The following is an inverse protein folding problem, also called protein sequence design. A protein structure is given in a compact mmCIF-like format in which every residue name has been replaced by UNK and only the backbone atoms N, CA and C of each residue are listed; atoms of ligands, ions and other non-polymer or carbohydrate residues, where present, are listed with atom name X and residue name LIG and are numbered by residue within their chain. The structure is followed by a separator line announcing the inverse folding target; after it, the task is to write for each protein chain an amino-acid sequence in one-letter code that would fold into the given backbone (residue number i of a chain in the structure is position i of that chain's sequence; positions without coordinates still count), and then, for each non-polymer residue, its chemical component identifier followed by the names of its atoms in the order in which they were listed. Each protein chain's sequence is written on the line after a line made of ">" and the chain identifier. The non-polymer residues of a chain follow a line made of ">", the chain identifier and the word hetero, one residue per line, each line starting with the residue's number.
data_IF_407756008937
#
_entry.id   IF_407756008937
#
_cell.length_a   1.000
_cell.length_b   1.000
_cell.length_c   1.000
_cell.angle_alpha   90.00
_cell.angle_beta   90.00
_cell.angle_gamma   90.00
#
_symmetry.space_group_name_H-M   'P 1'
#
loop_
_entity.id
_entity.type
_entity.pdbx_description
1 polymer ?
#
# COMPACT_ATOMS: atom_id res chain seq x y z
N UNK A 1 -74.88 13.08 -29.42
CA UNK A 1 -73.53 13.33 -29.29
C UNK A 1 -72.94 12.62 -30.70
N UNK A 2 -72.54 13.62 -31.75
CA UNK A 2 -71.87 13.03 -32.69
C UNK A 2 -70.76 12.28 -32.89
N UNK A 3 -71.22 10.93 -33.51
CA UNK A 3 -70.16 9.81 -33.60
C UNK A 3 -68.71 9.70 -33.89
N UNK A 4 -68.90 11.05 -34.67
CA UNK A 4 -67.24 12.06 -35.19
C UNK A 4 -66.75 12.38 -34.10
N UNK A 5 -66.99 12.97 -32.93
CA UNK A 5 -66.54 13.58 -32.19
C UNK A 5 -66.02 12.53 -31.06
N UNK A 6 -66.85 11.55 -30.72
CA UNK A 6 -66.11 10.46 -30.25
C UNK A 6 -65.31 9.61 -30.90
N UNK A 7 -65.35 9.32 -31.96
CA UNK A 7 -64.40 8.47 -32.75
C UNK A 7 -62.87 9.12 -32.36
N UNK A 8 -62.94 10.94 -32.77
CA UNK A 8 -61.50 11.50 -32.49
C UNK A 8 -61.03 11.35 -31.39
N UNK A 9 -61.97 11.64 -30.38
CA UNK A 9 -61.53 11.55 -29.05
C UNK A 9 -61.19 10.18 -28.31
N UNK A 10 -61.47 9.59 -28.91
CA UNK A 10 -60.93 7.79 -28.84
C UNK A 10 -59.58 7.37 -29.46
N UNK A 11 -59.45 7.89 -30.68
CA UNK A 11 -57.91 8.02 -31.44
C UNK A 11 -57.13 8.68 -30.69
N UNK A 12 -56.90 9.77 -30.08
CA UNK A 12 -56.41 10.52 -29.40
C UNK A 12 -56.31 9.96 -28.22
N UNK A 13 -56.85 9.61 -27.56
CA UNK A 13 -56.64 8.77 -26.28
C UNK A 13 -55.79 7.68 -26.58
N UNK A 14 -56.23 6.45 -27.55
CA UNK A 14 -55.21 5.31 -28.00
C UNK A 14 -54.01 6.03 -28.26
N UNK A 15 -53.54 6.79 -28.91
CA UNK A 15 -52.37 7.68 -29.41
C UNK A 15 -51.46 7.95 -27.84
N UNK A 16 -52.07 8.97 -26.84
CA UNK A 16 -51.76 9.31 -25.81
C UNK A 16 -51.43 7.83 -24.91
N UNK A 17 -52.06 6.89 -25.00
CA UNK A 17 -51.65 5.55 -24.18
C UNK A 17 -50.63 5.10 -24.69
N UNK A 18 -50.79 5.18 -25.99
CA UNK A 18 -49.31 4.06 -26.44
C UNK A 18 -47.91 4.96 -26.40
N UNK A 19 -47.79 6.50 -26.75
CA UNK A 19 -47.13 7.32 -26.29
C UNK A 19 -46.39 7.36 -24.74
N UNK A 20 -47.37 7.18 -24.05
CA UNK A 20 -46.69 6.93 -22.31
C UNK A 20 -46.14 5.61 -22.19
N UNK A 21 -46.57 4.56 -22.83
CA UNK A 21 -45.86 2.88 -22.85
C UNK A 21 -44.63 2.87 -23.47
N UNK A 22 -44.67 4.08 -24.64
CA UNK A 22 -43.06 3.85 -25.29
C UNK A 22 -42.25 5.20 -24.41
N UNK A 23 -42.34 5.91 -24.04
CA UNK A 23 -42.35 7.16 -22.96
C UNK A 23 -41.57 6.17 -21.46
N UNK A 24 -42.68 5.28 -21.24
CA UNK A 24 -42.10 4.45 -19.78
C UNK A 24 -41.16 3.55 -19.85
N UNK A 25 -41.21 2.49 -21.14
CA UNK A 25 -40.25 1.73 -21.38
C UNK A 25 -38.54 2.01 -21.69
N UNK A 26 -39.29 3.48 -22.36
CA UNK A 26 -37.69 4.22 -22.88
C UNK A 26 -36.81 4.52 -21.74
N UNK A 27 -37.64 5.25 -21.05
CA UNK A 27 -37.18 5.13 -19.62
C UNK A 27 -36.12 4.71 -18.60
N UNK A 28 -37.54 3.22 -18.45
CA UNK A 28 -36.58 2.13 -17.41
C UNK A 28 -35.42 1.89 -17.96
N UNK A 29 -35.39 1.32 -19.60
CA UNK A 29 -33.91 1.04 -20.12
C UNK A 29 -33.13 1.79 -20.49
N UNK A 30 -33.39 3.08 -20.09
CA UNK A 30 -32.06 4.16 -20.03
C UNK A 30 -31.96 3.91 -18.49
N UNK A 31 -32.33 4.07 -17.93
CA UNK A 31 -32.05 4.39 -16.24
C UNK A 31 -31.64 2.64 -15.99
N UNK A 32 -31.50 2.23 -16.30
CA UNK A 32 -31.35 0.48 -16.22
C UNK A 32 -30.04 0.07 -16.75
N UNK A 33 -29.68 0.46 -17.88
CA UNK A 33 -28.31 0.84 -18.83
C UNK A 33 -27.42 2.10 -18.31
N UNK A 34 -27.66 2.86 -17.60
CA UNK A 34 -27.05 4.39 -16.92
C UNK A 34 -26.80 3.43 -15.49
N UNK A 35 -27.53 2.63 -15.02
CA UNK A 35 -27.13 2.10 -13.56
C UNK A 35 -25.92 0.52 -13.71
N UNK A 36 -26.32 0.43 -14.78
CA UNK A 36 -25.53 -1.31 -15.15
C UNK A 36 -24.23 -0.23 -15.29
N UNK A 37 -24.55 0.52 -16.50
CA UNK A 37 -22.99 1.29 -16.25
C UNK A 37 -22.09 1.47 -15.22
N UNK A 38 -22.71 2.62 -14.83
CA UNK A 38 -22.29 3.20 -13.52
C UNK A 38 -21.80 2.06 -12.35
N UNK A 39 -22.74 1.42 -12.09
CA UNK A 39 -22.01 -0.34 -11.14
C UNK A 39 -20.99 -0.76 -11.92
N UNK A 40 -20.87 -1.04 -13.13
CA UNK A 40 -20.11 -1.63 -13.65
C UNK A 40 -18.75 -1.02 -13.75
N UNK A 41 -18.47 0.22 -13.90
CA UNK A 41 -17.47 1.29 -14.07
C UNK A 41 -16.76 1.38 -12.70
N UNK A 42 -17.74 1.06 -11.69
CA UNK A 42 -17.50 1.12 -10.60
C UNK A 42 -16.74 -0.07 -9.44
N UNK A 43 -17.00 -1.06 -10.17
CA UNK A 43 -16.57 -2.25 -9.65
C UNK A 43 -15.44 -2.53 -10.07
N UNK A 44 -15.65 -2.34 -11.95
CA UNK A 44 -13.46 -2.30 -12.21
C UNK A 44 -13.04 -1.31 -11.72
N UNK A 45 -12.72 -0.21 -11.82
CA UNK A 45 -12.24 0.89 -10.65
C UNK A 45 -11.78 0.34 -9.41
N UNK A 46 -12.99 -0.21 -8.70
CA UNK A 46 -12.54 -0.75 -7.65
C UNK A 46 -11.47 -2.26 -7.40
N UNK A 47 -11.67 -2.72 -8.60
CA UNK A 47 -10.58 -3.99 -8.58
C UNK A 47 -9.21 -3.35 -8.95
N UNK A 48 -9.63 -2.75 -9.95
CA UNK A 48 -7.79 -1.91 -10.22
C UNK A 48 -7.58 -1.48 -9.40
N UNK A 49 -7.56 -0.63 -8.65
CA UNK A 49 -7.43 -0.52 -7.51
C UNK A 49 -6.73 -0.90 -6.27
N UNK A 50 -7.94 -2.12 -6.14
CA UNK A 50 -7.34 -3.75 -4.78
C UNK A 50 -5.75 -4.27 -6.05
N UNK A 51 -6.18 -4.57 -7.08
CA UNK A 51 -4.88 -4.93 -8.33
C UNK A 51 -3.67 -3.73 -7.83
N UNK A 52 -3.66 -2.79 -8.03
CA UNK A 52 -2.65 -1.84 -8.04
C UNK A 52 -2.00 -1.61 -6.65
N UNK A 53 -3.07 -1.72 -5.19
CA UNK A 53 -2.67 -2.05 -3.97
C UNK A 53 -1.64 -3.37 -3.48
N UNK A 54 -2.03 -4.41 -4.31
CA UNK A 54 -1.66 -5.60 -3.99
C UNK A 54 -0.33 -5.64 -4.66
N UNK A 55 -0.18 -4.81 -6.16
CA UNK A 55 1.17 -5.27 -6.87
C UNK A 55 2.04 -4.13 -6.19
N UNK A 56 1.67 -3.26 -5.56
CA UNK A 56 2.61 -1.89 -4.94
C UNK A 56 3.19 -2.75 -3.89
N UNK A 57 2.15 -3.50 -2.83
CA UNK A 57 2.26 -4.15 -1.51
C UNK A 57 3.60 -5.52 -2.02
N UNK A 58 3.40 -6.01 -3.26
CA UNK A 58 4.56 -7.18 -3.58
C UNK A 58 5.79 -6.07 -3.75
N UNK A 59 5.88 -5.24 -4.55
CA UNK A 59 7.01 -4.65 -4.86
C UNK A 59 7.86 -4.62 -3.89
N UNK A 60 7.08 -3.59 -2.96
CA UNK A 60 7.69 -3.07 -1.52
C UNK A 60 8.27 -4.43 -0.70
N UNK A 61 7.21 -5.54 -0.72
CA UNK A 61 8.14 -6.49 -0.40
C UNK A 61 9.21 -7.09 -0.57
N UNK A 62 9.38 -7.66 -2.32
CA UNK A 62 10.30 -8.02 -3.02
C UNK A 62 12.11 -6.39 -3.00
N UNK A 63 11.28 -5.98 -2.76
CA UNK A 63 12.57 -4.33 -2.54
C UNK A 63 13.33 -4.83 -1.30
N UNK A 64 12.13 -4.59 -0.30
CA UNK A 64 12.75 -5.08 1.26
C UNK A 64 13.46 -6.41 1.26
N UNK A 65 13.08 -7.58 1.02
CA UNK A 65 13.81 -8.83 0.64
C UNK A 65 14.80 -8.79 -0.04
N UNK A 66 15.29 -7.66 -1.03
CA UNK A 66 16.20 -7.48 -1.72
C UNK A 66 17.86 -7.34 -1.42
N UNK A 67 16.87 -5.88 -0.59
CA UNK A 67 17.77 -5.31 0.83
C UNK A 67 18.51 -6.60 1.81
N UNK A 68 17.55 -7.44 2.29
CA UNK A 68 18.21 -8.26 3.17
C UNK A 68 18.64 -9.16 2.93
N UNK A 69 18.75 -9.88 1.70
CA UNK A 69 19.48 -10.58 0.68
C UNK A 69 20.77 -9.99 0.39
N UNK A 70 21.30 -9.17 -0.29
CA UNK A 70 22.08 -7.95 -0.47
C UNK A 70 23.00 -7.65 0.22
N UNK A 71 22.37 -7.26 1.83
CA UNK A 71 23.25 -6.77 3.07
C UNK A 71 24.42 -8.01 3.55
N UNK A 72 24.26 -9.08 4.05
CA UNK A 72 24.37 -10.24 3.98
C UNK A 72 26.30 -10.38 2.92
N UNK A 73 25.91 -9.66 2.07
CA UNK A 73 27.06 -10.06 0.60
C UNK A 73 27.96 -8.70 0.61
N UNK A 74 27.50 -7.89 0.88
CA UNK A 74 27.86 -6.12 0.24
C UNK A 74 27.94 -5.43 1.44
N UNK A 75 27.29 -4.98 2.71
CA UNK A 75 27.53 -4.55 3.79
C UNK A 75 28.45 -4.51 5.02
N UNK A 76 29.31 -3.84 5.23
CA UNK A 76 30.79 -4.07 6.81
C UNK A 76 30.13 -3.39 7.64
N UNK A 77 29.76 -2.18 7.50
CA UNK A 77 29.02 -0.91 8.16
C UNK A 77 27.75 -0.39 7.85
N UNK A 78 27.14 0.63 9.27
CA UNK A 78 25.56 1.39 8.82
C UNK A 78 25.78 2.20 7.48
N UNK A 79 26.66 3.08 7.13
CA UNK A 79 26.53 3.57 6.12
C UNK A 79 26.85 2.38 4.32
N UNK A 80 27.08 2.04 4.42
CA UNK A 80 27.10 0.67 3.53
C UNK A 80 25.63 0.31 3.51
N UNK A 81 24.90 0.16 4.87
CA UNK A 81 23.66 -0.38 4.62
C UNK A 81 22.52 0.56 4.31
N UNK A 82 22.78 2.22 4.62
CA UNK A 82 21.50 2.75 4.77
C UNK A 82 22.17 3.47 2.83
N UNK A 83 23.58 3.46 2.27
CA UNK A 83 23.49 3.12 0.89
C UNK A 83 22.82 1.95 -0.11
N UNK A 84 22.89 0.50 0.41
CA UNK A 84 22.16 -0.24 -0.05
C UNK A 84 20.46 0.09 0.09
N UNK A 85 19.90 0.36 1.03
CA UNK A 85 18.56 0.90 1.18
C UNK A 85 18.08 1.80 0.58
N UNK A 86 18.75 3.40 0.30
CA UNK A 86 18.63 4.13 -0.78
C UNK A 86 18.73 4.14 -2.20
N UNK A 87 19.22 2.74 -2.83
CA UNK A 87 18.74 2.23 -3.65
C UNK A 87 17.69 1.68 -4.52
N UNK A 88 16.95 0.88 -3.58
CA UNK A 88 15.48 0.71 -3.54
C UNK A 88 14.53 1.39 -2.73
N UNK A 89 14.96 2.45 -2.04
CA UNK A 89 13.36 3.54 -1.44
C UNK A 89 14.74 4.11 -0.87
N UNK A 90 14.76 5.56 -1.91
CA UNK A 90 15.05 7.17 -1.71
C UNK A 90 14.79 7.73 -1.15
N UNK A 91 13.69 7.61 -0.71
CA UNK A 91 13.05 8.21 0.39
C UNK A 91 12.67 7.86 1.56
N UNK A 92 13.18 6.67 1.57
CA UNK A 92 13.06 6.22 3.13
C UNK A 92 14.51 6.12 3.81
N UNK A 93 14.71 6.21 5.01
CA UNK A 93 15.80 6.45 6.09
C UNK A 93 15.61 5.81 6.77
N UNK A 94 16.34 4.53 7.26
CA UNK A 94 16.49 4.04 8.54
C UNK A 94 17.19 5.12 9.61
N UNK A 95 16.91 4.51 10.93
CA UNK A 95 17.42 4.95 12.27
C UNK A 95 18.95 3.92 12.89
N UNK A 96 19.82 4.41 13.58
CA UNK A 96 21.11 3.38 14.21
C UNK A 96 20.62 3.61 15.62
N UNK A 97 20.15 2.86 16.11
CA UNK A 97 20.69 2.94 17.80
C UNK A 97 22.11 2.01 18.15
N UNK A 98 22.81 3.41 18.64
CA UNK A 98 24.28 2.84 18.52
C UNK A 98 24.50 2.33 20.44
N UNK A 99 23.35 2.17 20.96
CA UNK A 99 23.29 1.44 22.32
C UNK A 99 23.17 0.23 22.05
N UNK A 100 21.87 0.02 21.05
CA UNK A 100 21.35 -1.64 20.51
C UNK A 100 22.36 -1.82 19.70
N UNK A 101 23.50 -1.47 18.94
CA UNK A 101 24.22 -1.05 17.80
C UNK A 101 23.53 -2.29 16.71
N UNK A 102 22.56 -1.57 16.53
CA UNK A 102 21.58 -2.09 15.36
C UNK A 102 20.94 -1.04 14.64
N UNK A 103 20.47 -1.18 13.69
CA UNK A 103 19.75 -0.25 12.31
C UNK A 103 18.50 -0.62 11.99
N UNK A 104 17.91 -0.45 12.14
CA UNK A 104 16.45 -0.30 11.78
C UNK A 104 15.74 0.39 10.55
N UNK A 105 15.61 -0.16 9.30
CA UNK A 105 14.73 -0.04 8.56
C UNK A 105 13.23 -0.64 8.18
N UNK A 106 12.42 1.13 8.25
CA UNK A 106 10.92 0.47 7.85
C UNK A 106 10.28 1.40 6.63
N UNK A 107 10.31 0.55 5.67
CA UNK A 107 9.28 0.69 4.28
C UNK A 107 8.19 0.84 4.49
N UNK A 108 7.74 0.24 5.31
CA UNK A 108 5.90 0.62 6.00
C UNK A 108 5.85 -0.51 6.87
N UNK A 109 5.02 -0.46 7.51
CA UNK A 109 5.02 -1.28 9.16
C UNK A 109 4.95 -2.77 8.55
N UNK A 110 4.50 -3.25 7.48
CA UNK A 110 4.91 -4.58 7.20
C UNK A 110 6.46 -4.80 6.57
N UNK A 111 7.25 -4.32 6.44
CA UNK A 111 8.10 -3.87 5.91
C UNK A 111 9.68 -3.79 6.62
N UNK A 112 9.42 -4.39 7.75
CA UNK A 112 10.75 -4.08 8.75
C UNK A 112 12.32 -4.51 8.57
N UNK A 113 13.54 -4.22 8.52
CA UNK A 113 14.53 -5.21 8.63
C UNK A 113 14.90 -4.41 9.66
N UNK A 114 15.94 -5.10 10.71
CA UNK A 114 16.71 -4.69 11.74
C UNK A 114 18.20 -5.80 11.65
N UNK A 115 18.91 -4.88 11.26
CA UNK A 115 20.53 -5.33 10.87
C UNK A 115 21.00 -4.88 12.46
N UNK A 116 21.92 -5.95 13.15
CA UNK A 116 23.15 -5.86 14.27
C UNK A 116 24.10 -5.99 13.32
N UNK A 117 24.95 -4.99 14.40
CA UNK A 117 26.23 -4.84 13.97
C UNK A 117 27.35 -5.20 15.82
N UNK A 118 28.43 -5.59 15.09
CA UNK A 118 29.25 -6.24 16.58
C UNK A 118 30.05 -5.06 17.29
N UNK A 119 30.51 -3.70 16.63
CA UNK A 119 30.60 -2.90 17.44
C UNK A 119 30.45 -1.00 16.70
N UNK A 120 30.91 -0.54 17.47
CA UNK A 120 31.00 1.07 17.61
C UNK A 120 31.93 1.70 16.74
N UNK A 121 32.16 2.15 15.74
CA UNK A 121 33.28 3.10 15.68
C UNK A 121 32.96 4.61 15.55
N UNK A 122 33.82 5.11 15.82
CA UNK A 122 34.06 6.89 15.94
C UNK A 122 34.73 7.38 14.90
N UNK A 123 34.99 7.60 14.15
CA UNK A 123 35.71 8.45 13.02
C UNK A 123 36.57 9.59 13.89
N UNK A 124 37.72 9.40 13.73
CA UNK A 124 38.61 10.31 15.12
C UNK A 124 38.54 11.86 14.05
N UNK A 125 38.22 11.33 12.76
CA UNK A 125 38.19 13.27 12.04
C UNK A 125 36.78 14.09 12.47
N UNK A 126 35.74 13.47 12.15
CA UNK A 126 34.82 13.82 12.24
C UNK A 126 33.76 13.47 13.73
N UNK A 127 34.19 12.39 14.74
CA UNK A 127 33.71 12.62 15.83
C UNK A 127 32.23 11.54 15.67
N UNK A 128 31.99 10.91 14.16
CA UNK A 128 30.57 10.67 14.14
C UNK A 128 31.13 9.01 14.46
N UNK A 129 29.92 8.47 15.42
CA UNK A 129 29.75 7.02 15.50
C UNK A 129 28.84 6.67 14.57
N UNK A 130 29.24 5.11 13.66
CA UNK A 130 28.91 4.59 13.34
C UNK A 130 28.91 3.07 13.47
N UNK A 131 27.77 2.25 13.19
CA UNK A 131 27.92 0.75 12.97
C UNK A 131 28.60 0.00 12.12
N UNK A 132 29.58 -0.53 12.79
CA UNK A 132 30.06 -1.75 12.25
C UNK A 132 30.19 -3.23 12.10
N UNK A 133 30.59 -3.61 11.42
CA UNK A 133 30.94 -5.34 11.87
C UNK A 133 29.24 -6.07 11.34
N UNK A 134 28.72 -5.88 10.20
CA UNK A 134 27.23 -6.50 9.87
C UNK A 134 27.69 -8.05 10.77
N UNK A 135 26.59 -8.06 11.86
CA UNK A 135 26.69 -9.66 11.74
C UNK A 135 25.18 -10.63 11.49
N UNK A 136 23.93 -9.68 11.23
CA UNK A 136 22.98 -10.67 11.32
C UNK A 136 22.26 -9.35 11.01
N UNK A 137 20.91 -9.92 10.11
CA UNK A 137 19.69 -9.15 9.24
C UNK A 137 18.59 -9.81 10.06
N UNK A 138 18.08 -9.25 10.93
CA UNK A 138 15.92 -9.55 11.25
C UNK A 138 15.33 -9.59 10.22
N UNK A 139 14.82 -10.34 9.60
CA UNK A 139 13.64 -10.14 8.79
C UNK A 139 12.13 -11.02 9.17
N UNK A 140 12.20 -10.94 10.17
CA UNK A 140 11.11 -11.63 10.86
C UNK A 140 9.89 -10.97 10.78
N UNK A 141 9.49 -9.81 10.85
CA UNK A 141 8.60 -8.81 10.37
C UNK A 141 8.14 -9.68 9.26
N UNK A 142 9.01 -9.14 8.18
CA UNK A 142 8.52 -9.88 6.73
C UNK A 142 8.32 -11.39 6.71
N UNK A 143 8.37 -11.89 7.52
CA UNK A 143 7.77 -13.96 7.47
C UNK A 143 6.62 -13.55 8.96
N UNK A 144 6.32 -12.49 8.93
CA UNK A 144 4.92 -11.81 9.72
C UNK A 144 4.83 -12.27 11.27
N UNK A 145 6.02 -12.53 11.96
CA UNK A 145 6.29 -12.27 13.32
C UNK A 145 6.56 -10.57 13.81
N UNK A 146 5.88 -10.15 14.64
CA UNK A 146 5.97 -8.57 14.25
C UNK A 146 6.30 -8.38 16.27
N UNK A 147 6.51 -9.40 16.96
CA UNK A 147 7.04 -9.13 18.07
C UNK A 147 8.59 -9.08 17.99
N UNK A 148 8.96 -9.48 17.08
CA UNK A 148 10.60 -9.48 17.11
C UNK A 148 10.95 -7.90 16.70
N UNK A 149 9.85 -7.41 16.27
CA UNK A 149 10.00 -5.97 15.62
C UNK A 149 10.38 -4.82 16.95
N UNK A 150 9.69 -5.49 17.99
CA UNK A 150 9.27 -4.28 19.18
C UNK A 150 10.70 -4.45 20.36
N UNK A 151 11.13 -5.64 20.05
CA UNK A 151 12.26 -5.84 20.94
C UNK A 151 13.53 -5.16 20.71
N UNK A 152 13.76 -4.69 19.33
CA UNK A 152 14.73 -3.15 19.28
C UNK A 152 14.79 -2.10 19.89
N UNK A 153 13.24 -1.85 19.73
CA UNK A 153 13.42 -0.32 20.33
C UNK A 153 12.52 -0.20 22.58
N UNK A 154 12.39 -1.42 22.42
CA UNK A 154 11.94 -1.74 24.24
C UNK A 154 13.13 -2.13 24.70
N UNK A 155 14.23 -1.88 24.50
CA UNK A 155 15.25 -1.89 25.63
C UNK A 155 15.95 -0.33 26.08
N UNK A 156 14.76 0.08 26.27
CA UNK A 156 14.67 1.82 26.83
C UNK A 156 14.05 1.63 28.00
N UNK A 157 13.45 0.93 29.03
CA UNK A 157 12.69 0.69 30.00
C UNK A 157 13.17 -0.33 31.40
N UNK A 158 14.03 -0.12 31.53
CA UNK A 158 14.64 -0.44 33.00
C UNK A 158 16.19 0.74 33.57
N UNK A 159 15.49 1.10 33.93
CA UNK A 159 16.22 1.92 34.85
C UNK A 159 16.64 1.59 35.86
N UNK A 160 18.36 1.69 36.01
CA UNK A 160 18.95 1.52 38.12
C UNK A 160 18.09 2.10 38.83
N UNK A 161 17.62 1.26 39.46
CA UNK A 161 17.94 2.13 41.14
C UNK A 161 18.83 0.71 41.50
#
# INVERSE_FOLDING_TARGET
>A
MNLKNISIALTVLVFGVIAMLFMQKGNYVNQAKEHYEATTAKSFKGNSMVLELVNNAIDMNKQTWAIACQALQTVKNSQDMARLEAKFFPATKGSNSIANKTRRFEASSANVIVSTFGKVEEDKKTGVKSLADLQSVDVSVLLGNFAAATASDDAEEDGEE
#
